data_IF_975892057048
#
_entry.id   IF_975892057048
#
_cell.length_a   1.000
_cell.length_b   1.000
_cell.length_c   1.000
_cell.angle_alpha   90.00
_cell.angle_beta   90.00
_cell.angle_gamma   90.00
#
_symmetry.space_group_name_H-M   'P 1'
#
loop_
_entity.id
_entity.type
_entity.pdbx_description
1 polymer ?
#
# COMPACT_ATOMS: atom_id res chain seq x y z
N UNK A 1 9.66 17.23 -12.50
CA UNK A 1 8.57 16.15 -12.26
C UNK A 1 9.07 15.24 -13.64
N UNK A 2 9.29 15.88 -14.87
CA UNK A 2 9.40 15.51 -16.26
C UNK A 2 10.79 14.71 -15.70
N UNK A 3 11.79 15.11 -15.32
CA UNK A 3 13.08 14.09 -15.29
C UNK A 3 12.92 13.08 -14.80
N UNK A 4 11.54 12.82 -13.93
CA UNK A 4 11.58 11.76 -12.69
C UNK A 4 11.03 10.83 -13.31
N UNK A 5 9.88 11.16 -14.08
CA UNK A 5 9.25 10.36 -14.79
C UNK A 5 10.44 9.93 -16.12
N UNK A 6 10.98 10.36 -16.61
CA UNK A 6 12.11 9.82 -17.89
C UNK A 6 12.55 8.67 -17.43
N UNK A 7 13.08 8.88 -16.27
CA UNK A 7 14.03 7.86 -15.37
C UNK A 7 13.29 6.61 -15.31
N UNK A 8 11.88 7.03 -14.58
CA UNK A 8 11.07 5.90 -14.31
C UNK A 8 10.68 5.37 -15.51
N UNK A 9 10.45 5.96 -16.77
CA UNK A 9 10.09 5.15 -18.42
C UNK A 9 10.97 4.39 -18.74
N UNK A 10 12.71 4.74 -18.30
CA UNK A 10 13.68 3.86 -18.79
C UNK A 10 14.30 2.63 -18.12
N UNK A 11 13.44 2.88 -16.51
CA UNK A 11 13.89 1.74 -15.43
C UNK A 11 12.88 0.66 -15.75
N UNK A 12 11.55 1.03 -16.62
CA UNK A 12 10.78 0.28 -16.94
C UNK A 12 10.31 -0.39 -18.23
N UNK A 13 11.52 -0.22 -18.92
CA UNK A 13 11.86 -0.90 -20.41
C UNK A 13 12.93 -1.77 -19.99
N UNK A 14 13.77 -1.54 -18.86
CA UNK A 14 14.76 -2.51 -18.32
C UNK A 14 13.97 -3.86 -17.27
N UNK A 15 13.94 -4.76 -17.85
CA UNK A 15 13.06 -6.21 -17.40
C UNK A 15 14.00 -6.55 -16.12
N UNK A 16 14.96 -5.93 -15.49
CA UNK A 16 15.64 -5.95 -14.07
C UNK A 16 14.84 -4.86 -13.39
N UNK A 17 14.64 -3.50 -13.55
CA UNK A 17 13.73 -2.85 -13.31
C UNK A 17 12.89 -3.30 -12.76
N UNK A 18 11.88 -3.72 -13.82
CA UNK A 18 10.82 -4.45 -13.67
C UNK A 18 10.59 -5.22 -12.43
N UNK A 19 11.63 -5.90 -12.36
CA UNK A 19 11.54 -7.05 -11.94
C UNK A 19 12.06 -7.12 -10.08
N UNK A 20 12.45 -5.67 -10.13
CA UNK A 20 13.30 -5.61 -8.71
C UNK A 20 11.85 -4.51 -7.90
N UNK A 21 10.88 -3.93 -8.57
CA UNK A 21 9.85 -3.29 -8.74
C UNK A 21 8.65 -4.17 -8.20
N UNK A 22 8.49 -5.78 -9.01
CA UNK A 22 7.55 -6.39 -8.50
C UNK A 22 8.10 -7.22 -7.02
N UNK A 23 9.22 -7.59 -6.93
CA UNK A 23 9.79 -7.88 -5.56
C UNK A 23 9.88 -6.91 -4.43
N UNK A 24 9.68 -5.58 -4.75
CA UNK A 24 9.06 -4.50 -3.93
C UNK A 24 7.72 -4.99 -3.00
N UNK A 25 7.10 -4.67 -4.28
CA UNK A 25 5.48 -5.42 -4.30
C UNK A 25 4.82 -6.20 -3.63
N UNK A 26 5.33 -7.29 -3.65
CA UNK A 26 5.61 -8.90 -3.00
C UNK A 26 5.95 -8.65 -1.92
N UNK A 27 6.93 -8.44 -1.29
CA UNK A 27 7.50 -7.89 -0.03
C UNK A 27 6.12 -7.21 1.00
N UNK A 28 6.17 -5.96 -0.26
CA UNK A 28 5.28 -5.50 1.21
C UNK A 28 3.89 -5.45 0.85
N UNK A 29 3.48 -6.34 0.30
CA UNK A 29 2.05 -6.93 0.50
C UNK A 29 2.22 -8.06 1.60
N UNK A 30 2.97 -8.88 1.12
CA UNK A 30 3.52 -9.95 2.33
C UNK A 30 3.39 -9.31 3.96
N UNK A 31 3.67 -8.64 3.81
CA UNK A 31 4.22 -7.29 5.28
C UNK A 31 3.14 -7.12 5.95
N UNK A 32 2.16 -6.50 5.07
CA UNK A 32 1.21 -6.24 5.45
C UNK A 32 -0.11 -7.09 5.23
N UNK A 33 -0.23 -8.28 5.13
CA UNK A 33 -0.69 -9.71 5.69
C UNK A 33 -0.26 -10.00 6.76
N UNK A 34 1.38 -9.90 6.91
CA UNK A 34 2.04 -10.75 8.07
C UNK A 34 1.04 -9.33 9.66
N UNK A 35 1.15 -8.85 9.30
CA UNK A 35 0.95 -7.26 10.32
C UNK A 35 -0.30 -7.46 10.62
N UNK A 36 -1.36 -7.81 9.36
CA UNK A 36 -2.62 -8.18 9.83
C UNK A 36 -3.37 -9.63 10.35
N UNK A 37 -2.72 -10.27 9.62
CA UNK A 37 -3.16 -11.89 10.03
C UNK A 37 -2.09 -12.59 11.23
N UNK A 38 -2.01 -11.55 12.47
CA UNK A 38 -0.76 -11.77 13.20
C UNK A 38 -1.97 -12.55 14.12
N UNK A 39 -1.91 -13.43 14.92
CA UNK A 39 -3.06 -14.23 15.40
C UNK A 39 -3.68 -13.73 16.62
N UNK A 40 -4.93 -14.32 17.32
CA UNK A 40 -5.00 -13.81 18.47
C UNK A 40 -4.26 -13.91 19.50
N UNK A 41 -3.04 -14.54 19.78
CA UNK A 41 -1.86 -14.19 20.69
C UNK A 41 -1.68 -12.81 20.38
N UNK A 42 -1.51 -12.31 19.51
CA UNK A 42 -0.81 -11.19 18.84
C UNK A 42 -1.45 -9.37 19.25
N UNK A 43 -0.93 -8.28 19.59
CA UNK A 43 -0.82 -7.27 21.04
C UNK A 43 -1.86 -6.46 20.06
N UNK A 44 -2.77 -6.82 19.57
CA UNK A 44 -3.80 -5.93 19.01
C UNK A 44 -4.52 -5.63 19.80
N UNK A 45 -4.16 -4.18 20.51
CA UNK A 45 -5.01 -3.56 21.57
C UNK A 45 -5.82 -2.29 20.96
N UNK A 46 -7.02 -1.47 21.38
CA UNK A 46 -7.64 -0.27 21.14
C UNK A 46 -6.59 0.79 21.34
N UNK A 47 -6.70 1.65 20.64
CA UNK A 47 -6.10 2.77 20.69
C UNK A 47 -6.51 3.02 22.24
N UNK A 48 -5.73 4.41 23.13
CA UNK A 48 -5.89 4.31 24.67
C UNK A 48 -6.48 5.94 24.06
N UNK A 49 -7.11 6.49 23.74
CA UNK A 49 -7.83 7.60 23.21
C UNK A 49 -9.32 7.44 23.43
N UNK A 50 -9.95 8.11 24.16
CA UNK A 50 -11.42 8.29 24.38
C UNK A 50 -12.04 8.47 22.78
N UNK A 51 -12.98 7.55 22.58
CA UNK A 51 -14.50 7.74 21.31
C UNK A 51 -13.04 7.15 20.05
N UNK A 52 -11.89 6.65 20.36
CA UNK A 52 -11.35 5.75 18.77
C UNK A 52 -11.15 4.08 19.62
N UNK A 53 -11.82 3.53 20.03
CA UNK A 53 -12.02 2.29 20.49
C UNK A 53 -11.98 1.45 19.47
N UNK A 54 -12.74 1.31 18.44
CA UNK A 54 -12.80 0.73 17.06
C UNK A 54 -11.82 1.08 16.42
N UNK A 55 -10.31 2.04 16.68
CA UNK A 55 -8.72 1.95 16.10
C UNK A 55 -8.23 0.51 16.69
N UNK A 56 -7.67 -0.40 16.08
CA UNK A 56 -6.54 -1.08 17.02
C UNK A 56 -5.19 -0.49 16.39
N UNK A 57 -4.73 -0.87 17.34
CA UNK A 57 -2.92 -0.54 17.12
C UNK A 57 -2.45 -1.80 17.75
N UNK A 58 -0.88 -2.22 17.11
CA UNK A 58 0.09 -2.82 17.18
C UNK A 58 1.29 -2.76 17.36
N UNK A 59 2.58 -3.23 18.05
CA UNK A 59 3.74 -2.62 17.52
C UNK A 59 4.20 -4.36 17.11
N UNK A 60 5.44 -4.23 15.87
CA UNK A 60 6.30 -5.34 15.80
C UNK A 60 7.71 -4.95 15.74
N UNK A 61 8.81 -5.53 15.72
CA UNK A 61 10.22 -5.10 15.81
C UNK A 61 10.61 -6.37 15.05
N UNK A 62 10.84 -5.36 13.52
CA UNK A 62 11.75 -6.65 12.86
C UNK A 62 13.38 -6.09 13.08
N UNK A 63 13.97 -7.77 13.29
CA UNK A 63 15.24 -8.02 13.65
C UNK A 63 15.73 -8.59 12.60
N UNK A 64 15.57 -9.26 11.73
CA UNK A 64 16.20 -10.18 10.83
C UNK A 64 15.36 -10.23 10.08
N UNK A 65 14.54 -9.71 9.47
CA UNK A 65 13.58 -10.16 7.89
C UNK A 65 14.35 -9.59 7.07
N UNK A 66 14.80 -9.62 6.05
CA UNK A 66 16.20 -9.45 5.06
C UNK A 66 14.94 -8.78 3.81
N UNK A 67 14.95 -7.50 4.01
CA UNK A 67 14.51 -6.55 2.89
C UNK A 67 13.36 -5.62 3.88
N UNK A 68 13.12 -5.76 4.27
CA UNK A 68 12.40 -4.63 5.74
C UNK A 68 13.23 -3.55 6.35
N UNK A 69 13.00 -2.40 6.41
CA UNK A 69 14.28 -2.03 7.33
C UNK A 69 13.88 -2.30 8.94
N UNK A 70 15.16 -2.74 9.49
CA UNK A 70 15.63 -3.10 10.70
C UNK A 70 14.81 -2.20 11.82
N UNK A 71 13.96 -2.52 12.86
CA UNK A 71 13.36 -1.10 13.80
C UNK A 71 12.12 -1.91 14.01
N UNK A 72 11.23 -1.08 15.04
CA UNK A 72 10.07 -0.99 15.06
C UNK A 72 9.01 -0.26 14.38
N UNK A 73 7.86 -0.84 13.96
CA UNK A 73 7.35 -0.97 13.45
C UNK A 73 5.89 -0.88 14.03
N UNK A 74 4.97 0.64 14.25
CA UNK A 74 3.31 0.44 14.48
C UNK A 74 2.65 0.44 13.68
N UNK A 75 1.85 -0.61 13.27
CA UNK A 75 0.38 -1.07 12.81
C UNK A 75 -0.92 -0.21 13.51
N UNK A 76 -1.79 0.57 12.24
CA UNK A 76 -2.99 0.73 13.23
C UNK A 76 -3.77 0.66 12.40
N UNK A 77 -4.91 0.32 12.81
CA UNK A 77 -6.03 -0.74 11.66
C UNK A 77 -7.65 0.47 12.45
N UNK A 78 -8.41 0.25 11.43
CA UNK A 78 -9.87 0.27 11.73
C UNK A 78 -10.88 -0.17 10.77
N UNK A 79 -11.96 -0.39 10.37
CA UNK A 79 -13.12 -0.53 9.72
C UNK A 79 -14.45 -0.03 9.84
N UNK A 80 -14.35 -0.28 8.91
CA UNK A 80 -15.58 0.90 8.18
C UNK A 80 -16.85 -0.09 7.53
N UNK A 81 -18.18 0.09 8.11
CA UNK A 81 -18.94 -0.67 7.17
C UNK A 81 -19.49 0.50 6.41
N UNK A 82 -19.79 -0.03 5.00
CA UNK A 82 -19.92 1.00 3.71
C UNK A 82 -21.25 0.22 2.74
N UNK A 83 -22.06 0.65 2.54
CA UNK A 83 -23.22 0.47 1.76
C UNK A 83 -23.17 0.07 0.28
N UNK A 84 -21.90 -0.15 -0.01
CA UNK A 84 -21.47 -0.19 -1.42
C UNK A 84 -20.79 -1.24 -1.72
N UNK A 85 -21.27 -1.89 -2.83
CA UNK A 85 -20.44 -3.74 -3.18
C UNK A 85 -18.78 -3.57 -3.02
N UNK A 86 -18.19 -4.72 -2.54
CA UNK A 86 -16.74 -4.93 -2.47
C UNK A 86 -15.72 -4.24 -3.25
N UNK A 87 -16.37 -4.77 -4.39
CA UNK A 87 -15.32 -4.48 -6.12
C UNK A 87 -15.58 -3.13 -6.30
N UNK A 88 -16.81 -2.44 -6.00
CA UNK A 88 -16.63 -1.20 -6.54
C UNK A 88 -15.52 -0.42 -5.72
N UNK A 89 -15.84 -1.07 -4.24
CA UNK A 89 -14.24 0.44 -3.00
C UNK A 89 -13.09 -0.22 -3.56
N UNK A 90 -13.04 -1.37 -3.72
CA UNK A 90 -11.76 -1.88 -4.18
C UNK A 90 -11.46 -1.52 -5.63
N UNK A 91 -11.71 -1.05 -6.92
CA UNK A 91 -11.86 -0.29 -7.79
C UNK A 91 -11.66 0.73 -7.50
N UNK A 92 -12.42 1.48 -6.95
CA UNK A 92 -11.97 2.88 -6.36
C UNK A 92 -10.60 3.49 -5.55
N UNK A 93 -10.34 2.25 -4.49
CA UNK A 93 -9.31 2.82 -3.92
C UNK A 93 -7.55 1.96 -4.73
N UNK A 94 -7.77 1.18 -5.61
CA UNK A 94 -6.78 1.22 -6.60
C UNK A 94 -6.83 1.81 -7.84
N UNK A 95 -7.65 2.51 -8.50
CA UNK A 95 -7.39 3.92 -8.80
C UNK A 95 -6.32 4.99 -8.23
N UNK A 96 -5.26 5.28 -9.66
CA UNK A 96 -4.92 6.28 -9.16
C UNK A 96 -5.16 7.66 -8.86
N UNK A 97 -5.80 7.64 -10.34
CA UNK A 97 -6.52 9.22 -10.05
C UNK A 97 -7.73 9.65 -9.08
N UNK A 98 -8.12 8.41 -8.39
CA UNK A 98 -8.93 8.65 -7.55
C UNK A 98 -7.97 9.00 -5.91
N UNK A 99 -7.14 8.82 -5.75
CA UNK A 99 -6.08 9.02 -4.81
C UNK A 99 -6.16 10.07 -3.84
N UNK A 100 -6.48 11.09 -4.41
CA UNK A 100 -6.63 12.57 -4.13
C UNK A 100 -7.94 12.91 -3.35
N UNK A 101 -8.76 11.73 -3.22
CA UNK A 101 -10.24 11.93 -2.68
C UNK A 101 -10.12 10.99 -1.23
N UNK A 102 -9.10 10.64 -1.25
CA UNK A 102 -8.96 9.68 0.30
C UNK A 102 -7.78 9.75 1.17
N UNK A 103 -6.93 10.01 0.21
CA UNK A 103 -5.20 9.58 1.02
C UNK A 103 -5.41 11.40 1.12
N UNK A 104 -5.11 11.67 2.83
CA UNK A 104 -4.85 12.62 3.08
C UNK A 104 -3.39 13.21 2.74
N UNK A 105 -2.53 12.57 2.79
CA UNK A 105 -1.21 13.38 1.75
C UNK A 105 -0.94 13.63 0.45
N UNK A 106 -2.17 13.25 -0.16
CA UNK A 106 -2.47 13.57 -1.48
C UNK A 106 -3.98 14.16 -1.67
N UNK A 107 -4.13 15.13 -0.98
CA UNK A 107 -4.94 15.82 -0.89
C UNK A 107 -5.27 17.58 -1.74
N UNK A 108 -5.58 17.78 -2.17
CA UNK A 108 -5.21 18.89 -3.27
C UNK A 108 -4.76 18.97 -3.85
N UNK A 109 -3.54 17.90 -4.48
CA UNK A 109 -2.91 17.53 -5.05
C UNK A 109 -3.12 16.41 -6.55
N UNK A 110 -2.60 16.85 -7.77
CA UNK A 110 -2.78 16.04 -8.99
C UNK A 110 -2.22 14.63 -8.93
N UNK A 111 -3.04 13.08 -8.90
CA UNK A 111 -2.62 12.38 -8.72
C UNK A 111 -2.41 11.76 -10.27
N UNK A 112 -1.27 10.96 -10.60
CA UNK A 112 -1.15 10.41 -11.97
C UNK A 112 -0.95 8.60 -11.86
N UNK A 113 -1.11 7.94 -12.52
CA UNK A 113 -0.37 6.73 -12.66
C UNK A 113 0.54 6.76 -13.70
N UNK A 114 1.29 6.63 -13.40
CA UNK A 114 3.07 6.57 -14.14
C UNK A 114 3.31 5.51 -15.08
N UNK A 115 2.96 4.23 -14.20
CA UNK A 115 3.41 2.41 -14.84
C UNK A 115 2.30 1.95 -14.04
N UNK A 116 2.29 1.50 -14.46
CA UNK A 116 1.12 -0.34 -14.89
C UNK A 116 2.25 -1.30 -15.18
N UNK A 117 2.16 -2.35 -14.11
CA UNK A 117 2.92 -3.73 -14.38
C UNK A 117 2.14 -4.44 -14.12
N UNK A 118 1.41 -5.71 -14.78
CA UNK A 118 0.42 -6.57 -15.00
C UNK A 118 1.37 -8.00 -14.15
N UNK A 119 0.92 -8.43 -13.11
CA UNK A 119 0.90 -9.71 -12.14
C UNK A 119 0.94 -11.05 -12.93
N UNK A 120 -0.32 -10.89 -13.71
CA UNK A 120 -0.61 -12.38 -13.72
C UNK A 120 -1.62 -11.87 -14.85
N UNK A 121 -2.14 -13.31 -15.29
CA UNK A 121 -3.59 -13.33 -16.30
C UNK A 121 -4.18 -12.87 -16.72
N UNK A 122 -5.20 -11.96 -15.33
CA UNK A 122 -5.70 -11.05 -15.05
C UNK A 122 -5.23 -9.48 -15.00
N UNK A 123 -5.36 -8.81 -16.01
CA UNK A 123 -5.26 -7.13 -15.77
C UNK A 123 -5.65 -6.66 -14.96
N UNK A 124 -6.35 -7.17 -14.11
CA UNK A 124 -6.89 -6.32 -12.98
C UNK A 124 -5.88 -6.57 -11.47
N UNK A 125 -5.09 -8.02 -11.80
CA UNK A 125 -3.74 -7.91 -10.77
C UNK A 125 -2.87 -7.48 -11.36
N UNK A 126 -2.51 -5.81 -10.61
CA UNK A 126 -0.95 -4.99 -11.33
C UNK A 126 -0.46 -4.43 -9.85
N UNK A 127 0.91 -4.05 -10.36
CA UNK A 127 1.40 -3.40 -9.48
C UNK A 127 0.98 -1.42 -10.75
N UNK A 128 0.90 -0.72 -9.52
CA UNK A 128 0.69 0.62 -10.29
C UNK A 128 1.73 1.68 -9.52
N UNK A 129 2.66 2.32 -10.15
CA UNK A 129 3.14 3.78 -9.46
C UNK A 129 2.47 5.28 -9.64
N UNK A 130 1.99 5.15 -9.16
CA UNK A 130 1.28 6.58 -9.02
C UNK A 130 2.12 7.92 -8.31
N UNK A 131 2.41 8.99 -9.36
CA UNK A 131 3.00 10.25 -8.91
C UNK A 131 1.77 11.15 -8.57
N UNK A 132 2.37 11.94 -7.34
CA UNK A 132 1.85 13.09 -7.13
C UNK A 132 2.35 14.41 -6.76
N UNK A 133 1.53 15.18 -7.75
CA UNK A 133 1.92 16.65 -7.86
C UNK A 133 1.62 17.58 -6.46
#
# INVERSE_FOLDING_TARGET
LARHCDRLAAMMDNTDGKMSVLKLADRMMRGYYASLSASSESSWRPLPITGAEDILITASYNLDDPGTPRGGAVTVATSVWLPVPPNDVFNFLQDGNSRNRWDLLSCGRVTREMVRITTGRDPANCVKIVGVE
#
